data_IF_270348028345
#
_entry.id   IF_270348028345
#
_cell.length_a   1.000
_cell.length_b   1.000
_cell.length_c   1.000
_cell.angle_alpha   90.00
_cell.angle_beta   90.00
_cell.angle_gamma   90.00
#
_symmetry.space_group_name_H-M   'P 1'
#
loop_
_entity.id
_entity.type
_entity.pdbx_description
1 polymer ?
#
# COMPACT_ATOMS: atom_id res chain seq x y z
N UNK A 1 12.22 12.84 -1.79
CA UNK A 1 11.07 13.92 -1.66
C UNK A 1 9.69 13.45 -2.33
N UNK A 2 10.09 12.63 -3.05
CA UNK A 2 9.02 12.23 -4.03
C UNK A 2 8.00 11.01 -3.32
N UNK A 3 8.63 10.40 -2.59
CA UNK A 3 8.22 9.06 -2.14
C UNK A 3 6.76 10.01 -0.82
N UNK A 4 7.10 11.07 -0.57
CA UNK A 4 6.60 11.56 0.40
C UNK A 4 5.01 11.37 -0.26
N UNK A 5 5.03 11.59 -1.35
CA UNK A 5 3.43 11.66 -1.66
C UNK A 5 2.61 9.81 -2.24
N UNK A 6 3.33 9.04 -1.28
CA UNK A 6 2.84 7.80 -1.49
C UNK A 6 1.68 7.16 -0.04
N UNK A 7 1.09 6.69 -0.25
CA UNK A 7 0.50 5.99 0.59
C UNK A 7 0.27 4.23 0.17
N UNK A 8 0.99 3.47 1.24
CA UNK A 8 1.19 2.23 0.37
C UNK A 8 0.23 1.17 1.69
N UNK A 9 -0.73 0.31 0.85
CA UNK A 9 -1.32 -0.67 1.14
C UNK A 9 -0.84 -2.24 1.06
N UNK A 10 -0.86 -3.05 2.01
CA UNK A 10 -0.95 -4.41 2.09
C UNK A 10 -2.01 -5.26 2.47
N UNK A 11 -2.97 -6.09 1.56
CA UNK A 11 -3.81 -6.71 1.35
C UNK A 11 -3.44 -7.98 1.03
N UNK A 12 -3.10 -9.04 2.27
CA UNK A 12 -3.66 -10.28 2.46
C UNK A 12 -4.56 -11.10 2.46
N UNK A 13 -4.23 -12.14 1.49
CA UNK A 13 -5.37 -13.36 1.53
C UNK A 13 -6.44 -13.01 1.14
N UNK A 14 -6.92 -12.25 -0.04
CA UNK A 14 -8.21 -11.76 -0.89
C UNK A 14 -8.00 -11.96 -2.18
N UNK A 15 -9.67 -11.89 -2.73
CA UNK A 15 -9.36 -12.38 -4.39
C UNK A 15 -9.18 -11.01 -4.87
N UNK A 16 -8.86 -11.14 -6.09
CA UNK A 16 -9.09 -9.80 -6.98
C UNK A 16 -10.07 -9.20 -6.96
N UNK A 17 -11.78 -10.05 -6.92
CA UNK A 17 -12.25 -8.64 -7.48
C UNK A 17 -12.76 -8.26 -6.11
N UNK A 18 -12.50 -8.44 -5.15
CA UNK A 18 -12.26 -7.94 -3.16
C UNK A 18 -11.48 -6.73 -3.58
N UNK A 19 -10.37 -6.86 -4.13
CA UNK A 19 -8.86 -6.06 -4.61
C UNK A 19 -9.66 -4.76 -5.33
N UNK A 20 -10.73 -4.81 -6.30
CA UNK A 20 -11.04 -4.19 -7.09
C UNK A 20 -12.26 -3.16 -6.83
N UNK A 21 -13.04 -3.78 -5.90
CA UNK A 21 -14.02 -3.66 -5.12
C UNK A 21 -13.53 -2.36 -4.24
N UNK A 22 -12.40 -2.37 -3.97
CA UNK A 22 -11.69 -1.66 -2.68
C UNK A 22 -10.68 -0.77 -3.43
N UNK A 23 -10.58 -0.65 -4.57
CA UNK A 23 -9.91 0.36 -5.78
C UNK A 23 -11.06 0.92 -5.84
N UNK A 24 -12.03 0.98 -6.46
CA UNK A 24 -12.89 1.60 -6.96
C UNK A 24 -13.32 2.25 -5.50
N UNK A 25 -13.64 2.17 -4.64
CA UNK A 25 -14.09 2.87 -3.90
C UNK A 25 -12.69 4.19 -3.38
N UNK A 26 -11.97 3.75 -3.11
CA UNK A 26 -10.49 4.55 -2.65
C UNK A 26 -10.46 5.60 -3.73
N UNK A 27 -10.61 5.13 -5.46
CA UNK A 27 -10.43 6.31 -6.28
C UNK A 27 -11.36 7.11 -6.38
N UNK A 28 -12.29 7.16 -5.64
CA UNK A 28 -13.33 8.66 -5.23
C UNK A 28 -13.13 9.39 -4.31
N UNK A 29 -11.74 9.32 -3.51
CA UNK A 29 -11.40 10.31 -2.39
C UNK A 29 -10.33 11.14 -3.47
N UNK A 30 -10.48 13.03 -3.19
CA UNK A 30 -10.25 13.91 -3.53
C UNK A 30 -8.36 13.97 -3.41
N UNK A 31 -7.67 12.93 -2.28
CA UNK A 31 -6.47 12.58 -2.53
C UNK A 31 -6.41 11.89 -3.12
N UNK A 32 -6.49 10.72 -4.03
CA UNK A 32 -5.81 10.06 -5.21
C UNK A 32 -5.96 10.40 -6.20
N UNK A 33 -4.66 10.74 -6.70
CA UNK A 33 -4.07 11.22 -7.89
C UNK A 33 -3.84 9.55 -9.05
N UNK A 34 -3.19 8.39 -8.32
CA UNK A 34 -3.40 7.48 -8.94
C UNK A 34 -2.91 6.23 -7.90
N UNK A 35 -3.60 5.08 -9.06
CA UNK A 35 -3.16 3.66 -7.78
C UNK A 35 -2.31 2.95 -8.72
N UNK A 36 -1.22 2.54 -8.29
CA UNK A 36 -0.46 1.36 -8.91
C UNK A 36 -1.11 -0.10 -8.22
N UNK A 37 -1.37 -1.34 -8.83
CA UNK A 37 -1.81 -2.80 -8.11
C UNK A 37 -0.58 -3.50 -8.33
N UNK A 38 -0.14 -4.02 -7.46
CA UNK A 38 0.72 -5.33 -8.07
C UNK A 38 0.19 -6.43 -7.19
N UNK A 39 0.66 -7.43 -7.34
CA UNK A 39 0.32 -8.74 -6.67
C UNK A 39 1.68 -9.43 -5.96
N UNK A 40 1.58 -9.46 -4.82
CA UNK A 40 2.82 -9.67 -3.48
C UNK A 40 2.71 -10.70 -4.03
N UNK A 41 4.76 -10.56 -3.85
CA UNK A 41 5.54 -11.59 -3.74
C UNK A 41 5.12 -13.17 -3.55
N UNK A 42 3.98 -13.08 -2.32
CA UNK A 42 3.34 -14.57 -2.22
C UNK A 42 2.58 -14.99 -2.87
N UNK A 43 1.94 -14.30 -3.64
CA UNK A 43 0.80 -14.69 -4.80
C UNK A 43 -0.51 -14.41 -4.03
N UNK A 44 -0.39 -13.88 -3.04
CA UNK A 44 -1.37 -14.64 -1.81
C UNK A 44 -2.81 -13.21 -1.54
N UNK A 45 -2.22 -12.00 -1.84
CA UNK A 45 -2.44 -10.74 -1.67
C UNK A 45 -1.99 -9.43 -3.10
N UNK A 46 -2.25 -8.48 -2.75
CA UNK A 46 -1.81 -7.20 -3.17
C UNK A 46 -1.34 -6.27 -2.29
N UNK A 47 0.06 -5.58 -3.00
CA UNK A 47 0.58 -4.39 -2.71
C UNK A 47 -0.16 -3.45 -3.45
N UNK A 48 -0.56 -2.30 -3.40
CA UNK A 48 -1.09 -1.19 -3.60
C UNK A 48 -0.62 0.58 -2.94
N UNK A 49 -0.22 1.05 -4.18
CA UNK A 49 0.49 2.35 -4.19
C UNK A 49 -0.74 3.59 -4.20
N UNK A 50 -0.47 3.88 -3.57
CA UNK A 50 -1.76 5.51 -3.75
C UNK A 50 -0.60 6.70 -3.81
N UNK A 51 -0.83 7.28 -5.27
CA UNK A 51 -0.08 8.38 -5.36
C UNK A 51 -1.12 9.84 -4.58
N UNK A 52 -0.79 10.45 -3.93
CA UNK A 52 -1.29 11.50 -3.36
C UNK A 52 -1.65 13.07 -4.31
N UNK A 53 -2.55 13.76 -4.06
CA UNK A 53 -2.75 14.46 -5.36
C UNK A 53 -2.13 15.99 -4.16
N UNK A 54 -1.66 16.01 -3.13
CA UNK A 54 -1.49 16.96 -1.84
C UNK A 54 -0.82 16.05 -0.65
N UNK A 55 0.39 16.68 -0.48
CA UNK A 55 0.74 15.96 0.96
C UNK A 55 0.71 15.68 2.01
N UNK A 56 0.40 15.15 2.93
CA UNK A 56 -0.22 14.43 4.09
C UNK A 56 0.71 14.34 5.14
N UNK A 57 0.22 14.45 6.33
CA UNK A 57 0.73 14.70 7.47
C UNK A 57 0.72 12.88 7.77
N UNK A 58 1.94 12.33 8.48
CA UNK A 58 1.59 11.17 8.88
C UNK A 58 0.97 10.80 9.77
N UNK A 59 -0.16 11.65 10.48
CA UNK A 59 -1.32 11.05 10.94
C UNK A 59 -2.59 10.69 10.19
N UNK A 60 -2.38 11.84 9.46
CA UNK A 60 -3.64 11.66 7.90
C UNK A 60 -2.96 10.10 7.23
N UNK A 61 -2.09 10.06 6.99
CA UNK A 61 -1.62 8.91 6.68
C UNK A 61 -2.13 7.61 6.80
N UNK A 62 -2.17 8.13 8.40
CA UNK A 62 -2.25 6.66 9.00
C UNK A 62 -3.76 6.68 9.18
N UNK A 63 -4.67 7.44 9.26
CA UNK A 63 -5.82 7.28 8.94
C UNK A 63 -6.54 6.85 7.88
N UNK A 64 -5.44 7.39 6.63
CA UNK A 64 -6.56 6.67 5.69
C UNK A 64 -5.87 4.82 5.42
N UNK A 65 -4.53 5.04 6.09
CA UNK A 65 -4.28 3.53 5.95
C UNK A 65 -5.32 2.42 6.58
N UNK A 66 -5.50 3.00 8.15
CA UNK A 66 -6.57 2.43 8.63
C UNK A 66 -7.84 1.99 7.93
N UNK A 67 -8.44 3.62 7.47
CA UNK A 67 -9.99 2.86 6.35
C UNK A 67 -9.40 2.63 5.09
N UNK A 68 -8.31 2.55 4.44
CA UNK A 68 -8.44 1.35 3.62
C UNK A 68 -7.58 0.37 3.70
N UNK A 69 -7.91 -0.20 5.08
CA UNK A 69 -7.96 -1.71 5.29
C UNK A 69 -6.17 -2.04 5.38
N UNK A 70 -5.03 -1.34 5.56
CA UNK A 70 -3.88 -1.79 5.44
C UNK A 70 -3.91 -3.15 6.52
N UNK A 71 -2.94 -3.65 6.42
CA UNK A 71 -2.22 -4.84 7.10
C UNK A 71 -1.99 -3.94 8.50
N UNK A 72 -2.98 -4.19 9.76
CA UNK A 72 -3.02 -3.72 10.94
C UNK A 72 -1.50 -3.84 11.34
N UNK A 73 -0.56 -5.20 11.54
CA UNK A 73 0.51 -4.76 11.63
C UNK A 73 1.40 -3.94 11.39
N UNK A 74 1.54 -3.40 10.28
CA UNK A 74 2.63 -2.50 9.30
C UNK A 74 2.04 -1.22 10.44
N UNK A 75 0.57 -0.47 10.31
CA UNK A 75 -0.01 0.52 11.24
C UNK A 75 0.92 0.28 12.35
N UNK A 76 0.81 -1.02 13.37
CA UNK A 76 1.32 -0.76 14.79
C UNK A 76 2.89 -0.42 14.61
N UNK A 77 3.38 -1.38 13.69
CA UNK A 77 4.97 -0.93 13.59
C UNK A 77 5.43 0.36 13.28
N UNK A 78 4.71 0.92 12.86
CA UNK A 78 4.88 2.62 11.95
C UNK A 78 4.57 3.33 13.08
N UNK A 79 3.54 3.09 14.16
CA UNK A 79 3.25 3.96 15.53
C UNK A 79 3.98 3.63 16.54
N UNK A 80 4.94 2.84 16.24
CA UNK A 80 6.00 2.41 17.81
C UNK A 80 7.01 2.60 16.86
N UNK A 81 7.54 3.37 16.12
CA UNK A 81 8.89 4.02 15.60
C UNK A 81 9.13 5.13 16.23
N UNK A 82 10.47 5.63 16.21
CA UNK A 82 10.85 6.90 17.04
C UNK A 82 12.01 7.53 16.16
N UNK A 83 11.72 8.88 16.10
CA UNK A 83 12.51 9.70 15.32
C UNK A 83 12.90 9.58 13.80
N UNK A 84 14.03 8.93 13.18
CA UNK A 84 14.03 9.28 12.02
C UNK A 84 14.03 7.73 11.01
N UNK A 85 13.20 6.68 11.87
CA UNK A 85 12.97 5.42 11.64
C UNK A 85 12.36 5.32 10.33
N UNK A 86 12.52 4.64 9.16
CA UNK A 86 11.74 4.41 8.19
C UNK A 86 10.29 4.04 8.41
N UNK A 87 8.86 4.28 7.63
CA UNK A 87 7.97 4.09 8.40
C UNK A 87 7.20 3.98 6.83
N UNK A 88 6.26 3.16 6.57
CA UNK A 88 5.67 3.08 5.62
C UNK A 88 6.78 1.75 4.69
N UNK A 89 6.86 0.93 5.03
CA UNK A 89 8.14 0.06 4.51
C UNK A 89 7.00 -0.91 3.46
N UNK A 90 7.52 -0.97 2.44
CA UNK A 90 6.64 -2.58 1.82
C UNK A 90 8.07 -3.20 1.37
N UNK A 91 7.84 -4.55 1.20
CA UNK A 91 8.87 -5.33 0.91
C UNK A 91 8.47 -5.96 -0.33
N UNK A 92 9.11 -5.46 -1.41
CA UNK A 92 8.94 -5.90 -2.62
C UNK A 92 8.97 -7.21 -3.07
N UNK A 93 9.96 -7.90 -2.44
CA UNK A 93 10.35 -9.53 -2.71
C UNK A 93 10.36 -9.94 -1.39
N UNK A 94 10.51 -11.50 -1.48
CA UNK A 94 10.48 -12.31 -1.01
C UNK A 94 11.42 -13.44 -1.28
N UNK A 95 12.41 -14.07 -0.52
CA UNK A 95 13.57 -15.23 -0.36
C UNK A 95 12.23 -16.52 0.15
N UNK A 96 12.59 -17.14 -0.62
CA UNK A 96 12.11 -18.75 0.02
C UNK A 96 12.65 -20.10 -0.56
N UNK A 97 13.77 -20.85 0.07
CA UNK A 97 14.02 -21.91 -0.23
C UNK A 97 15.13 -21.90 -1.80
N UNK A 98 15.82 -20.52 -1.37
CA UNK A 98 16.63 -19.71 -2.35
C UNK A 98 16.14 -19.24 -3.29
N UNK A 99 14.50 -19.14 -3.74
CA UNK A 99 14.34 -18.76 -4.61
C UNK A 99 13.57 -17.04 -4.59
N UNK A 100 13.81 -16.49 -5.52
CA UNK A 100 13.21 -14.65 -5.06
C UNK A 100 12.21 -14.67 -5.42
N UNK A 101 11.30 -14.28 -4.89
CA UNK A 101 9.64 -13.57 -5.71
C UNK A 101 9.54 -12.68 -5.56
N UNK A 102 9.32 -12.09 -6.66
CA UNK A 102 8.97 -10.38 -6.36
C UNK A 102 7.67 -9.76 -6.46
N UNK A 103 7.45 -8.67 -6.62
CA UNK A 103 6.01 -8.45 -6.64
C UNK A 103 5.21 -8.24 -7.98
N UNK A 104 4.51 -7.92 -8.62
CA UNK A 104 3.92 -8.55 -10.47
C UNK A 104 3.06 -7.04 -10.60
N UNK A 105 3.56 -6.13 -11.20
CA UNK A 105 2.24 -5.49 -11.61
C UNK A 105 1.26 -5.88 -12.20
N UNK A 106 0.32 -5.22 -11.88
CA UNK A 106 -1.25 -5.33 -12.30
C UNK A 106 -1.74 -4.19 -13.19
N UNK A 107 -1.41 -3.45 -12.77
CA UNK A 107 -2.33 -2.25 -13.20
C UNK A 107 -2.17 -0.87 -13.01
N UNK A 108 -2.42 0.28 -13.51
CA UNK A 108 -2.14 1.31 -12.81
C UNK A 108 -3.58 2.39 -13.16
N UNK A 109 -4.10 2.81 -12.30
CA UNK A 109 -5.69 3.54 -12.59
C UNK A 109 -5.08 5.45 -12.29
N UNK A 110 -5.45 6.01 -13.14
CA UNK A 110 -4.89 7.66 -12.91
C UNK A 110 -6.57 8.42 -13.07
N UNK A 111 -7.12 8.83 -11.91
CA UNK A 111 -7.84 9.68 -12.02
C UNK A 111 -7.27 11.12 -12.67
#
# INVERSE_FOLDING_TARGET
VQGFLLIKLDWDNIAYYICMKRINEIKKDKVVKSIQIFESPKGDGYHIYIKENYPLTFEQKIHYREIWKDDPKRIIIDLLKIGNEPRDVMFKFKIQKGIKYSEIFIEEIVN
#
